data_IF_525418035687
#
_entry.id   IF_525418035687
#
_cell.length_a   1.000
_cell.length_b   1.000
_cell.length_c   1.000
_cell.angle_alpha   90.00
_cell.angle_beta   90.00
_cell.angle_gamma   90.00
#
_symmetry.space_group_name_H-M   'P 1'
#
loop_
_entity.id
_entity.type
_entity.pdbx_description
1 polymer ?
#
# COMPACT_ATOMS: atom_id res chain seq x y z
N UNK A 1 -27.55 -0.53 -3.74
CA UNK A 1 -27.74 -0.76 -2.87
C UNK A 1 -26.34 -1.45 -2.45
N UNK A 2 -25.99 -0.62 -0.92
CA UNK A 2 -24.83 -1.44 -0.46
C UNK A 2 -25.13 -2.57 -0.15
N UNK A 3 -24.63 -3.52 -0.56
CA UNK A 3 -24.98 -5.14 0.14
C UNK A 3 -24.09 -5.59 1.65
N UNK A 4 -25.06 -5.59 2.70
CA UNK A 4 -24.96 -5.68 3.87
C UNK A 4 -24.73 -7.22 4.11
N UNK A 5 -23.49 -7.65 4.75
CA UNK A 5 -23.33 -8.94 4.63
C UNK A 5 -23.60 -9.30 6.31
N UNK A 6 -24.38 -10.34 6.85
CA UNK A 6 -24.54 -10.33 8.32
C UNK A 6 -23.68 -11.66 8.88
N UNK A 7 -23.39 -10.83 10.54
CA UNK A 7 -22.47 -11.14 11.03
C UNK A 7 -23.28 -11.75 12.19
N UNK A 8 -23.00 -13.32 12.89
CA UNK A 8 -23.41 -13.64 13.72
C UNK A 8 -22.24 -13.33 15.31
N UNK A 9 -22.65 -12.85 15.64
CA UNK A 9 -21.94 -12.59 17.57
C UNK A 9 -21.33 -13.96 18.10
N UNK A 10 -19.93 -14.18 17.89
CA UNK A 10 -19.04 -15.92 18.41
C UNK A 10 -18.66 -15.19 19.93
N UNK A 11 -18.65 -15.76 21.01
CA UNK A 11 -18.01 -15.83 22.25
C UNK A 11 -16.38 -15.31 22.16
N UNK A 12 -16.25 -13.94 22.31
CA UNK A 12 -15.11 -13.51 22.27
C UNK A 12 -14.99 -12.26 20.68
N UNK A 13 -16.15 -12.18 20.52
CA UNK A 13 -16.13 -10.93 19.36
C UNK A 13 -16.78 -9.80 20.34
N UNK A 14 -15.97 -8.28 19.83
CA UNK A 14 -16.58 -7.36 20.01
C UNK A 14 -17.07 -6.48 19.20
N UNK A 15 -17.68 -5.68 18.68
CA UNK A 15 -17.70 -4.65 17.73
C UNK A 15 -16.83 -4.03 17.07
N UNK A 16 -15.95 -3.47 18.11
CA UNK A 16 -14.92 -3.09 17.53
C UNK A 16 -13.44 -3.71 17.16
N UNK A 17 -14.07 -5.35 17.62
CA UNK A 17 -12.89 -6.26 16.77
C UNK A 17 -13.48 -6.51 15.40
N UNK A 18 -15.17 -6.91 15.09
CA UNK A 18 -15.72 -6.97 13.66
C UNK A 18 -15.45 -5.79 12.98
N UNK A 19 -15.41 -4.48 13.06
CA UNK A 19 -15.46 -3.24 12.52
C UNK A 19 -13.99 -3.16 12.05
N UNK A 20 -12.75 -3.86 12.81
CA UNK A 20 -12.07 -3.46 12.28
C UNK A 20 -11.15 -4.58 11.10
N UNK A 21 -11.66 -5.79 11.64
CA UNK A 21 -11.81 -6.95 10.45
C UNK A 21 -12.23 -6.39 9.26
N UNK A 22 -13.41 -5.78 9.17
CA UNK A 22 -14.18 -5.14 7.79
C UNK A 22 -13.15 -3.84 7.96
N UNK A 23 -12.83 -3.38 7.89
CA UNK A 23 -12.06 -2.20 7.55
C UNK A 23 -12.90 -1.01 7.86
N UNK A 24 -13.98 -1.11 8.65
CA UNK A 24 -14.96 -0.26 9.43
C UNK A 24 -14.64 0.38 10.75
N UNK A 25 -14.64 1.75 10.68
CA UNK A 25 -14.79 2.09 12.05
C UNK A 25 -15.78 1.95 13.16
N UNK A 26 -15.80 2.35 13.99
CA UNK A 26 -17.26 1.54 15.24
C UNK A 26 -18.50 2.41 14.90
N UNK A 27 -18.07 3.40 14.74
CA UNK A 27 -18.82 4.48 14.26
C UNK A 27 -19.83 3.82 12.92
N UNK A 28 -19.04 3.80 11.90
CA UNK A 28 -19.66 3.27 10.41
C UNK A 28 -20.56 1.51 10.72
N UNK A 29 -19.87 0.70 11.64
CA UNK A 29 -20.57 -0.04 12.15
C UNK A 29 -21.55 0.07 12.54
N UNK A 30 -22.07 0.51 13.65
CA UNK A 30 -22.98 1.51 14.68
C UNK A 30 -24.15 2.13 13.74
N UNK A 31 -23.75 2.82 12.82
CA UNK A 31 -24.61 3.87 12.16
C UNK A 31 -25.40 2.53 11.10
N UNK A 32 -24.93 1.41 10.43
CA UNK A 32 -26.05 0.29 10.22
C UNK A 32 -26.37 -0.76 10.83
N UNK A 33 -26.62 -0.39 12.45
CA UNK A 33 -26.89 -0.99 13.27
C UNK A 33 -27.22 -0.43 14.92
N UNK A 34 -28.52 0.66 14.11
CA UNK A 34 -29.05 1.62 14.80
C UNK A 34 -29.93 0.98 16.01
N UNK A 35 -30.15 -0.59 16.28
CA UNK A 35 -30.58 -1.05 17.20
C UNK A 35 -29.55 -1.39 18.01
N UNK A 36 -28.53 -0.94 18.13
CA UNK A 36 -27.92 -1.48 19.36
C UNK A 36 -27.63 -0.63 20.32
N UNK A 37 -28.08 -0.14 21.08
CA UNK A 37 -27.96 1.25 22.08
C UNK A 37 -26.73 1.07 22.56
N UNK A 38 -26.25 0.13 23.16
CA UNK A 38 -24.98 -0.10 24.03
C UNK A 38 -23.73 -0.55 23.44
N UNK A 39 -22.73 -0.41 22.65
CA UNK A 39 -21.74 -1.09 21.61
C UNK A 39 -20.70 -2.05 22.66
N UNK A 40 -20.97 -1.66 24.15
CA UNK A 40 -20.41 -2.67 24.79
C UNK A 40 -20.81 -3.73 25.42
N UNK A 41 -22.24 -3.64 24.59
CA UNK A 41 -22.80 -4.65 25.27
C UNK A 41 -23.34 -5.43 24.22
N UNK A 42 -22.66 -6.67 23.49
CA UNK A 42 -23.61 -7.32 22.29
C UNK A 42 -23.38 -8.70 23.11
N UNK A 43 -24.35 -9.47 22.15
CA UNK A 43 -24.66 -10.72 23.02
C UNK A 43 -24.36 -12.43 21.49
N UNK A 44 -24.50 -13.10 22.51
CA UNK A 44 -23.17 -14.60 21.18
C UNK A 44 -24.96 -14.61 20.98
N UNK A 45 -24.91 -15.14 19.45
CA UNK A 45 -26.10 -15.04 18.77
C UNK A 45 -26.82 -14.11 18.15
N UNK A 46 -26.76 -12.62 18.60
CA UNK A 46 -26.84 -11.02 17.66
C UNK A 46 -26.33 -11.31 16.40
N UNK A 47 -27.17 -10.54 15.46
CA UNK A 47 -27.10 -10.60 14.36
C UNK A 47 -26.27 -9.53 14.17
N UNK A 48 -25.27 -8.71 13.76
CA UNK A 48 -25.00 -7.67 12.94
C UNK A 48 -24.82 -7.68 11.61
N UNK A 49 -25.55 -6.18 11.65
CA UNK A 49 -24.80 -5.84 9.73
C UNK A 49 -24.07 -5.40 9.77
N UNK A 50 -23.04 -6.36 8.59
CA UNK A 50 -21.68 -5.17 8.28
C UNK A 50 -22.05 -4.79 7.14
N UNK A 51 -21.82 -3.12 7.32
CA UNK A 51 -21.87 -2.71 5.73
C UNK A 51 -20.51 -3.00 5.27
N UNK A 52 -20.76 -3.30 3.89
CA UNK A 52 -19.68 -2.54 2.87
C UNK A 52 -19.22 -1.48 2.83
N UNK A 53 -18.51 -0.69 3.26
CA UNK A 53 -17.99 0.59 3.02
C UNK A 53 -18.39 0.95 1.56
N UNK A 54 -18.84 1.70 0.61
CA UNK A 54 -18.81 2.02 -0.22
C UNK A 54 -18.13 2.07 -1.17
N UNK A 55 -17.27 1.34 -2.20
CA UNK A 55 -16.17 1.35 -2.85
C UNK A 55 -15.55 3.34 -2.82
N UNK A 56 -14.56 3.97 -2.37
CA UNK A 56 -14.04 5.21 -2.53
C UNK A 56 -14.24 4.92 -4.15
N UNK A 57 -15.13 6.39 -4.61
CA UNK A 57 -15.56 6.15 -6.26
C UNK A 57 -14.68 5.58 -7.26
N UNK A 58 -14.74 4.54 -7.33
CA UNK A 58 -13.44 4.13 -8.18
C UNK A 58 -14.11 4.78 -9.12
N UNK A 59 -13.10 4.96 -10.09
CA UNK A 59 -13.77 6.07 -11.55
C UNK A 59 -14.25 4.67 -12.22
N UNK A 60 -15.30 4.86 -12.99
CA UNK A 60 -15.88 4.06 -14.44
C UNK A 60 -14.94 3.26 -15.00
N UNK A 61 -14.41 2.05 -15.23
CA UNK A 61 -13.64 1.47 -15.90
C UNK A 61 -13.57 2.29 -17.61
N UNK A 62 -12.48 2.32 -17.47
CA UNK A 62 -12.84 3.22 -19.30
C UNK A 62 -13.21 2.34 -19.81
N UNK A 63 -14.21 2.00 -20.69
CA UNK A 63 -14.56 1.43 -22.16
C UNK A 63 -13.53 1.03 -22.68
N UNK A 64 -12.77 -0.06 -23.21
CA UNK A 64 -12.55 -0.76 -24.74
C UNK A 64 -10.85 -0.36 -24.55
N UNK A 65 -9.73 0.11 -24.02
CA UNK A 65 -8.13 -0.23 -23.95
C UNK A 65 -7.50 -0.86 -23.33
N UNK A 66 -7.03 -2.15 -23.22
CA UNK A 66 -6.17 -2.40 -22.49
C UNK A 66 -4.94 -1.23 -22.54
N UNK A 67 -5.06 -0.20 -21.58
CA UNK A 67 -3.78 0.85 -21.49
C UNK A 67 -3.04 0.10 -21.00
N UNK A 68 -1.94 -0.39 -21.80
CA UNK A 68 -0.65 -0.51 -21.30
C UNK A 68 0.60 0.44 -21.86
N UNK A 69 0.80 0.98 -20.14
CA UNK A 69 1.91 1.01 -19.99
C UNK A 69 3.41 1.22 -19.83
N UNK A 70 4.03 1.92 -20.73
CA UNK A 70 5.58 1.86 -20.83
C UNK A 70 6.74 1.76 -20.00
N UNK A 71 6.26 2.93 -18.75
CA UNK A 71 6.74 2.89 -18.15
C UNK A 71 7.97 4.61 -18.26
N UNK A 72 7.82 4.76 -19.41
CA UNK A 72 7.91 6.47 -19.48
C UNK A 72 7.16 7.59 -19.91
N UNK A 73 5.94 7.44 -20.10
CA UNK A 73 4.67 8.19 -20.12
C UNK A 73 4.08 8.01 -18.70
N UNK A 74 3.79 8.82 -17.70
CA UNK A 74 3.06 8.60 -16.52
C UNK A 74 1.42 8.81 -16.88
N UNK A 75 0.58 8.20 -16.25
CA UNK A 75 -0.96 8.24 -16.26
C UNK A 75 -0.82 9.93 -15.78
N UNK A 76 -1.49 10.00 -16.75
CA UNK A 76 -2.24 12.08 -16.56
C UNK A 76 -2.53 12.39 -15.09
N UNK A 77 -3.34 11.44 -14.49
CA UNK A 77 -3.63 11.16 -13.23
C UNK A 77 -2.83 11.01 -11.86
N UNK A 78 -1.51 10.75 -12.39
CA UNK A 78 -0.60 10.27 -11.01
C UNK A 78 0.83 11.26 -11.16
N UNK A 79 0.87 12.56 -12.21
CA UNK A 79 1.33 13.64 -11.89
C UNK A 79 1.57 14.86 -10.85
N UNK A 80 0.59 14.49 -10.03
CA UNK A 80 0.82 15.63 -8.93
C UNK A 80 1.77 15.68 -8.04
N UNK A 81 2.34 17.07 -8.10
CA UNK A 81 3.34 17.24 -7.24
C UNK A 81 2.88 17.59 -5.85
N UNK A 82 2.42 17.45 -5.60
CA UNK A 82 2.06 17.67 -4.22
C UNK A 82 2.05 16.26 -3.24
N UNK A 83 2.43 16.20 -2.34
CA UNK A 83 3.21 15.62 -1.78
C UNK A 83 2.59 14.32 -1.11
N UNK A 84 1.18 15.36 -0.41
CA UNK A 84 0.37 14.90 0.52
C UNK A 84 -1.12 14.52 -0.51
N UNK A 85 -1.06 14.79 -1.88
CA UNK A 85 -2.03 14.28 -2.77
C UNK A 85 -2.23 13.09 -2.93
N UNK A 86 -3.36 12.74 -3.27
CA UNK A 86 -3.67 11.26 -3.09
C UNK A 86 -3.92 10.74 -4.91
N UNK A 87 -3.18 10.23 -5.88
CA UNK A 87 -3.29 10.52 -7.40
C UNK A 87 -4.34 9.00 -7.69
N UNK A 88 -4.59 8.97 -8.42
CA UNK A 88 -6.04 8.17 -8.91
C UNK A 88 -4.88 7.01 -10.17
N UNK A 89 -4.40 6.10 -9.64
CA UNK A 89 -3.51 5.11 -10.69
C UNK A 89 -5.10 4.82 -11.44
N UNK A 90 -4.89 4.78 -12.72
CA UNK A 90 -6.07 4.01 -13.57
C UNK A 90 -6.10 2.72 -13.23
N UNK A 91 -5.20 1.66 -13.16
CA UNK A 91 -5.15 0.75 -13.27
C UNK A 91 -4.47 0.28 -11.82
N UNK A 92 -5.28 -1.04 -11.41
CA UNK A 92 -4.88 -1.42 -10.42
C UNK A 92 -4.76 -3.34 -10.37
N UNK A 93 -4.47 -3.64 -9.27
CA UNK A 93 -3.81 -5.23 -8.85
C UNK A 93 -4.21 -5.87 -7.37
N UNK A 94 -5.31 -5.90 -7.35
CA UNK A 94 -5.84 -5.81 -6.07
C UNK A 94 -5.82 -7.58 -5.52
N UNK A 95 -5.72 -7.77 -4.30
CA UNK A 95 -5.54 -9.11 -3.58
C UNK A 95 -6.41 -9.74 -3.99
N UNK A 96 -6.13 -11.28 -3.84
CA UNK A 96 -7.00 -12.53 -4.19
C UNK A 96 -7.05 -12.36 -6.00
N UNK A 97 -6.71 -11.84 -6.60
CA UNK A 97 -6.66 -12.10 -8.30
C UNK A 97 -5.71 -11.40 -9.11
N UNK A 98 -4.30 -11.25 -8.29
CA UNK A 98 -3.24 -10.69 -8.88
C UNK A 98 -2.56 -11.27 -10.03
N UNK A 99 -1.83 -10.55 -10.98
CA UNK A 99 -1.38 -11.05 -12.23
C UNK A 99 -0.51 -10.30 -12.56
N UNK A 100 0.91 -10.60 -12.83
CA UNK A 100 2.52 -10.69 -12.87
C UNK A 100 1.79 -9.34 -13.86
N UNK A 101 1.70 -9.81 -15.19
CA UNK A 101 1.54 -8.32 -16.03
C UNK A 101 0.89 -7.29 -15.74
N UNK A 102 -0.02 -7.80 -14.59
CA UNK A 102 -0.86 -6.52 -14.58
C UNK A 102 0.03 -5.51 -13.52
N UNK A 103 0.97 -6.55 -12.72
CA UNK A 103 1.56 -5.97 -11.67
C UNK A 103 2.73 -5.09 -12.35
N UNK A 104 3.09 -5.56 -13.27
CA UNK A 104 4.31 -4.43 -14.35
C UNK A 104 3.69 -3.24 -14.79
N UNK A 105 2.71 -3.38 -15.08
CA UNK A 105 1.60 -2.49 -15.90
C UNK A 105 1.33 -1.51 -15.10
N UNK A 106 1.12 -1.75 -13.64
CA UNK A 106 0.52 -0.98 -12.29
C UNK A 106 2.03 0.02 -11.80
N UNK A 107 3.19 -0.98 -12.33
CA UNK A 107 4.29 -0.04 -11.78
C UNK A 107 4.41 1.02 -13.05
N UNK A 108 4.52 0.49 -14.23
CA UNK A 108 4.42 1.14 -15.44
C UNK A 108 3.75 2.51 -15.39
N UNK A 109 2.28 2.64 -14.82
CA UNK A 109 2.11 3.78 -15.08
C UNK A 109 2.31 5.09 -13.84
N UNK A 110 3.28 4.34 -13.29
CA UNK A 110 4.06 6.04 -12.54
C UNK A 110 4.94 6.54 -13.04
N UNK A 111 5.67 5.61 -14.69
CA UNK A 111 6.80 6.32 -15.18
C UNK A 111 8.01 7.05 -14.11
N UNK A 112 8.14 6.32 -13.09
CA UNK A 112 8.70 6.66 -12.08
C UNK A 112 10.39 7.34 -12.41
N UNK A 113 11.00 7.35 -13.27
CA UNK A 113 12.33 7.95 -13.97
C UNK A 113 11.58 9.50 -14.62
N UNK A 114 10.91 9.34 -15.32
CA UNK A 114 10.14 10.55 -16.03
C UNK A 114 8.78 11.19 -15.16
N UNK A 115 8.27 10.42 -14.03
CA UNK A 115 7.23 11.48 -13.44
C UNK A 115 7.57 12.61 -12.95
N UNK A 116 6.81 13.96 -12.63
CA UNK A 116 7.63 14.90 -12.03
C UNK A 116 7.00 15.01 -10.74
N UNK A 117 6.02 13.77 -10.23
CA UNK A 117 5.73 13.81 -8.45
C UNK A 117 6.79 13.19 -7.56
N UNK A 118 7.59 12.31 -8.63
CA UNK A 118 8.66 11.31 -7.78
C UNK A 118 10.48 12.26 -8.39
N UNK A 119 9.95 13.02 -9.25
CA UNK A 119 11.69 13.54 -9.73
C UNK A 119 12.38 14.60 -8.12
N UNK A 120 13.54 14.23 -7.63
CA UNK A 120 14.12 14.37 -6.59
C UNK A 120 14.30 15.89 -6.68
N UNK A 121 14.54 16.83 -5.33
CA UNK A 121 14.98 18.37 -5.52
C UNK A 121 16.43 18.32 -4.66
N UNK A 122 16.88 19.61 -4.08
CA UNK A 122 17.97 19.62 -3.51
C UNK A 122 17.77 19.19 -1.85
N UNK A 123 16.87 18.86 -1.77
CA UNK A 123 16.74 18.02 -0.34
C UNK A 123 16.14 17.00 -0.29
N UNK A 124 15.50 16.38 -1.23
CA UNK A 124 14.30 15.42 -0.65
C UNK A 124 14.35 14.32 -2.01
N UNK A 125 14.05 13.32 -1.50
CA UNK A 125 13.67 12.16 -2.41
C UNK A 125 12.49 11.71 -2.05
N UNK A 126 11.63 11.12 -3.11
CA UNK A 126 10.26 10.59 -3.11
C UNK A 126 10.08 9.38 -2.92
N UNK A 127 10.88 8.54 -2.22
CA UNK A 127 10.92 6.90 -2.12
C UNK A 127 9.42 6.20 -1.50
N UNK A 128 9.48 7.36 -0.42
CA UNK A 128 8.33 6.99 0.43
C UNK A 128 6.93 7.02 -0.68
N UNK A 129 6.93 8.23 -1.18
CA UNK A 129 5.52 8.35 -2.03
C UNK A 129 5.73 7.80 -3.18
N UNK A 130 6.30 7.27 -3.95
CA UNK A 130 6.58 5.91 -4.94
C UNK A 130 6.20 4.80 -4.41
N UNK A 131 6.77 4.04 -3.35
CA UNK A 131 5.87 3.33 -2.45
C UNK A 131 4.20 3.14 -1.88
N UNK A 132 4.34 4.61 -1.39
CA UNK A 132 2.90 4.69 -1.24
C UNK A 132 1.85 4.58 -2.32
N UNK A 133 1.84 5.31 -3.65
CA UNK A 133 1.21 5.08 -5.05
C UNK A 133 0.81 3.90 -5.26
N UNK A 134 2.11 3.12 -5.33
CA UNK A 134 2.38 1.50 -5.87
C UNK A 134 1.27 1.02 -4.76
N UNK A 135 1.74 0.89 -3.72
CA UNK A 135 1.34 0.15 -2.47
C UNK A 135 -0.86 0.35 -2.56
N UNK A 136 -0.83 1.44 -2.96
CA UNK A 136 -2.27 1.65 -3.00
C UNK A 136 -2.68 1.48 -4.09
N UNK A 137 -2.51 1.61 -5.37
CA UNK A 137 -2.70 0.66 -6.48
C UNK A 137 -2.80 -0.50 -6.77
N UNK A 138 -2.13 -1.12 -5.41
CA UNK A 138 -2.25 -2.80 -5.58
C UNK A 138 -3.28 -3.21 -4.39
N UNK A 139 -3.90 -2.79 -3.56
CA UNK A 139 -4.63 -2.45 -2.93
C UNK A 139 -4.34 -3.23 -1.04
N UNK A 140 -2.75 -3.06 -1.28
CA UNK A 140 -2.00 -3.30 0.22
C UNK A 140 -1.39 -1.75 0.65
N UNK A 141 -2.50 -1.10 1.35
CA UNK A 141 -0.93 0.48 1.27
C UNK A 141 0.06 0.09 2.20
N UNK A 142 1.01 0.53 1.85
CA UNK A 142 1.80 1.07 2.96
C UNK A 142 1.66 2.64 2.95
N UNK A 143 1.74 2.95 4.18
CA UNK A 143 1.16 4.62 4.64
C UNK A 143 2.11 5.35 4.50
N UNK A 144 1.73 6.52 4.23
CA UNK A 144 2.33 7.76 3.94
C UNK A 144 1.67 8.38 5.32
N UNK A 145 0.80 8.47 6.15
CA UNK A 145 0.39 9.07 6.76
C UNK A 145 -0.59 8.34 7.59
N UNK A 146 -0.62 7.94 9.20
CA UNK A 146 -1.25 7.43 9.97
C UNK A 146 -1.76 8.02 11.18
N UNK A 147 -2.86 7.31 11.92
CA UNK A 147 -3.66 7.77 13.11
C UNK A 147 -2.81 7.78 14.27
N UNK A 148 -2.89 7.97 15.61
CA UNK A 148 -2.32 7.51 16.24
C UNK A 148 -2.33 6.05 16.94
N UNK A 149 -3.21 5.47 16.24
CA UNK A 149 -3.41 3.84 16.27
C UNK A 149 -2.15 3.13 15.61
N UNK A 150 -1.55 4.22 14.57
CA UNK A 150 -0.99 3.43 13.53
C UNK A 150 -1.82 2.71 12.52
N UNK A 151 -2.92 3.42 12.21
CA UNK A 151 -3.87 2.50 10.91
C UNK A 151 -3.85 4.32 9.61
N UNK A 152 -3.54 3.99 8.72
CA UNK A 152 -4.00 4.57 7.69
C UNK A 152 -4.61 5.36 7.79
N UNK A 153 -4.50 6.82 7.55
CA UNK A 153 -5.12 8.25 7.47
C UNK A 153 -4.70 8.91 6.19
N UNK A 154 -5.75 10.13 6.45
CA UNK A 154 -5.77 10.98 5.32
C UNK A 154 -4.68 12.23 6.00
N UNK A 155 -4.15 12.37 4.87
CA UNK A 155 -3.05 13.83 4.52
C UNK A 155 -3.84 15.07 5.78
N UNK A 156 -3.14 15.19 6.43
CA UNK A 156 -3.71 16.53 7.44
C UNK A 156 -4.56 16.34 8.21
N UNK A 157 -5.22 15.21 8.44
CA UNK A 157 -6.45 14.59 9.41
C UNK A 157 -6.24 14.71 10.88
N UNK A 158 -7.00 15.43 11.52
CA UNK A 158 -6.33 15.92 13.04
C UNK A 158 -5.79 14.93 13.36
N UNK A 159 -4.65 14.49 13.66
CA UNK A 159 -3.65 14.06 14.94
C UNK A 159 -2.93 12.79 13.88
N UNK A 160 -2.88 13.12 12.72
CA UNK A 160 -2.42 11.95 11.60
C UNK A 160 -0.96 13.06 11.72
N UNK A 161 0.29 11.49 11.48
CA UNK A 161 1.57 11.76 11.26
C UNK A 161 2.05 11.27 9.97
N UNK A 162 2.74 12.49 9.51
CA UNK A 162 3.45 11.65 8.45
C UNK A 162 4.62 10.95 8.46
N UNK A 163 4.52 9.92 7.92
CA UNK A 163 5.66 8.63 7.68
C UNK A 163 6.63 9.01 6.71
N UNK A 164 8.19 9.41 7.17
CA UNK A 164 9.71 9.00 6.30
C UNK A 164 9.64 7.48 6.48
N UNK A 165 10.85 7.28 5.42
CA UNK A 165 11.10 5.41 4.90
C UNK A 165 11.60 4.76 6.71
N UNK A 166 12.16 5.70 7.57
CA UNK A 166 13.19 5.23 8.62
C UNK A 166 11.70 5.05 9.45
N UNK A 167 10.45 5.81 9.63
CA UNK A 167 9.63 5.55 10.46
C UNK A 167 8.63 4.81 9.91
N UNK A 168 8.47 4.18 8.35
CA UNK A 168 7.58 3.22 7.44
C UNK A 168 8.53 1.79 7.81
N UNK A 169 9.68 1.57 7.87
CA UNK A 169 10.43 0.27 8.62
C UNK A 169 10.06 0.64 10.14
N UNK A 170 9.64 1.56 11.07
CA UNK A 170 8.88 1.30 12.33
C UNK A 170 7.64 0.48 12.50
N UNK A 171 7.01 0.91 11.39
CA UNK A 171 5.50 0.44 11.17
C UNK A 171 5.45 -0.52 10.62
N UNK A 172 6.22 -0.92 9.78
CA UNK A 172 6.50 -2.45 9.11
C UNK A 172 6.43 -3.30 10.18
N UNK A 173 7.05 -3.11 11.38
CA UNK A 173 7.49 -3.82 11.84
C UNK A 173 6.38 -4.11 12.90
N UNK A 174 5.51 -2.81 13.46
CA UNK A 174 4.57 -2.46 14.44
C UNK A 174 2.89 -3.60 14.19
N UNK A 175 3.12 -3.03 12.99
CA UNK A 175 1.66 -2.59 12.60
C UNK A 175 1.05 -3.56 11.15
N UNK A 176 2.72 -3.50 10.25
CA UNK A 176 2.46 -3.78 8.56
C UNK A 176 2.36 -5.28 8.86
N UNK A 177 3.16 -6.27 9.28
CA UNK A 177 3.08 -7.65 9.63
C UNK A 177 2.43 -8.28 10.51
N UNK A 178 2.34 -7.64 11.59
CA UNK A 178 1.57 -7.95 12.99
C UNK A 178 -0.02 -8.26 12.46
N UNK A 179 -0.87 -6.70 11.29
CA UNK A 179 -2.06 -6.81 11.48
C UNK A 179 -2.64 -6.13 9.61
N UNK A 180 -1.18 -6.08 9.11
CA UNK A 180 -1.86 -5.75 7.74
C UNK A 180 -1.26 -6.65 6.66
N UNK A 181 -1.48 -7.99 7.12
CA UNK A 181 -0.83 -9.18 6.02
C UNK A 181 -0.03 -9.37 4.90
N UNK A 182 1.29 -8.81 5.55
CA UNK A 182 2.46 -8.03 4.87
C UNK A 182 3.36 -9.32 6.15
N UNK A 183 4.38 -10.06 5.04
CA UNK A 183 4.96 -11.36 5.82
C UNK A 183 6.73 -10.43 4.93
N UNK A 184 7.69 -10.40 6.14
CA UNK A 184 9.21 -11.23 5.80
C UNK A 184 9.57 -11.77 5.11
N UNK A 185 10.17 -11.57 4.33
CA UNK A 185 10.54 -12.22 3.08
C UNK A 185 12.22 -12.27 2.96
N UNK A 186 12.91 -13.47 2.24
CA UNK A 186 14.13 -13.23 1.60
C UNK A 186 14.09 -12.61 0.13
N UNK A 187 15.06 -12.20 0.08
CA UNK A 187 15.34 -11.51 -1.61
C UNK A 187 14.44 -12.54 -3.08
N UNK A 188 15.26 -13.84 -3.26
CA UNK A 188 14.55 -14.80 -3.43
C UNK A 188 13.17 -14.82 -3.50
N UNK A 189 12.63 -14.72 -1.92
CA UNK A 189 11.18 -15.35 -2.12
C UNK A 189 10.35 -14.21 -2.44
N UNK A 190 10.95 -12.40 -2.15
CA UNK A 190 10.89 -11.46 -2.79
C UNK A 190 10.49 -11.20 -4.01
N UNK A 191 11.37 -11.53 -4.88
CA UNK A 191 11.45 -11.74 -6.41
C UNK A 191 10.05 -12.81 -6.79
N UNK A 192 9.93 -13.85 -6.01
CA UNK A 192 9.34 -15.41 -6.66
C UNK A 192 7.85 -14.69 -6.26
N UNK A 193 7.37 -13.58 -4.84
CA UNK A 193 5.97 -13.26 -5.08
C UNK A 193 5.75 -12.00 -6.43
N UNK A 194 6.64 -11.10 -6.83
CA UNK A 194 6.66 -10.58 -7.56
C UNK A 194 6.11 -11.06 -8.63
N UNK A 195 7.12 -11.90 -9.38
CA UNK A 195 6.95 -12.93 -10.30
C UNK A 195 5.32 -13.28 -10.14
N UNK A 196 4.79 -13.57 -9.51
CA UNK A 196 3.20 -14.52 -9.20
C UNK A 196 1.97 -13.01 -9.11
N UNK A 197 2.66 -12.06 -9.24
CA UNK A 197 2.09 -10.53 -9.77
C UNK A 197 1.37 -10.28 -7.95
N UNK A 198 2.47 -10.65 -6.95
CA UNK A 198 1.69 -10.29 -5.39
C UNK A 198 3.24 -8.82 -5.17
N UNK A 199 2.25 -8.07 -3.94
CA UNK A 199 3.60 -6.99 -3.70
C UNK A 199 4.56 -7.47 -3.27
N UNK A 200 5.48 -6.87 -3.43
CA UNK A 200 7.06 -7.07 -2.95
C UNK A 200 7.89 -5.87 -3.07
N UNK A 201 8.21 -5.30 -1.36
CA UNK A 201 9.20 -4.21 -1.14
C UNK A 201 10.20 -4.78 -0.86
N UNK A 202 11.34 -3.63 -0.90
CA UNK A 202 12.51 -3.25 0.06
C UNK A 202 12.55 -2.04 0.57
N UNK A 203 12.47 -2.50 1.91
CA UNK A 203 13.00 -1.41 2.95
C UNK A 203 14.27 -1.18 3.78
N UNK A 204 14.69 -0.23 3.88
CA UNK A 204 16.04 0.24 4.90
C UNK A 204 16.03 1.14 5.45
N UNK A 205 16.29 1.01 6.75
CA UNK A 205 16.03 1.93 7.71
C UNK A 205 17.78 2.21 7.84
N UNK A 206 18.58 3.69 7.80
CA UNK A 206 19.83 3.94 8.25
C UNK A 206 19.54 3.90 9.25
N UNK A 207 20.62 2.98 10.05
CA UNK A 207 21.34 3.17 11.05
C UNK A 207 22.00 4.34 11.85
N UNK A 208 22.38 4.86 10.75
CA UNK A 208 23.14 6.64 11.84
C UNK A 208 22.15 7.31 11.61
N UNK A 209 20.83 7.27 11.61
CA UNK A 209 20.45 7.94 11.33
C UNK A 209 19.73 9.04 10.25
N UNK A 210 20.28 8.86 9.13
CA UNK A 210 20.03 9.59 7.99
C UNK A 210 18.94 9.05 7.29
N UNK A 211 18.84 9.08 5.77
CA UNK A 211 17.78 9.31 5.13
C UNK A 211 17.47 7.49 5.12
N UNK A 212 16.70 6.81 5.35
CA UNK A 212 16.60 5.53 4.91
C UNK A 212 15.95 5.68 3.21
N UNK A 213 15.74 4.16 2.84
CA UNK A 213 15.54 3.62 1.52
C UNK A 213 14.57 3.09 1.47
N UNK A 214 13.86 2.96 0.36
CA UNK A 214 12.80 1.95 -0.65
C UNK A 214 12.84 1.64 -1.39
N UNK A 215 12.33 0.46 -2.46
CA UNK A 215 11.91 0.46 -3.67
C UNK A 215 10.78 -0.63 -4.12
N UNK A 216 10.24 -0.47 -4.75
CA UNK A 216 9.40 -1.14 -5.35
C UNK A 216 10.08 -2.87 -5.64
N UNK A 217 9.67 -3.84 -5.59
CA UNK A 217 10.09 -5.35 -5.96
C UNK A 217 9.28 -5.68 -6.95
N UNK A 218 9.81 -5.47 -8.78
CA UNK A 218 8.77 -5.31 -9.76
C UNK A 218 8.80 -7.42 -10.55
N UNK A 219 7.94 -7.85 -11.31
CA UNK A 219 8.23 -8.99 -12.08
C UNK A 219 9.45 -9.23 -13.08
N UNK A 220 10.25 -9.87 -13.13
CA UNK A 220 11.44 -9.78 -13.39
C UNK A 220 12.52 -11.13 -12.98
N UNK A 221 13.73 -11.14 -13.40
CA UNK A 221 14.98 -11.72 -12.69
C UNK A 221 15.56 -11.12 -11.44
N UNK A 222 15.76 -12.26 -11.28
CA UNK A 222 16.59 -12.59 -9.65
C UNK A 222 18.51 -12.65 -10.20
N UNK A 223 18.95 -11.19 -9.65
CA UNK A 223 20.60 -11.65 -10.35
C UNK A 223 21.31 -11.70 -9.37
N UNK A 224 23.04 -11.11 -8.99
CA UNK A 224 23.85 -11.05 -8.50
C UNK A 224 23.39 -9.41 -7.80
N UNK A 225 23.08 -8.59 -8.88
CA UNK A 225 22.32 -7.41 -7.97
C UNK A 225 21.56 -7.43 -6.62
N UNK A 226 21.00 -8.36 -6.60
CA UNK A 226 19.73 -8.96 -5.94
C UNK A 226 18.54 -8.75 -7.23
N UNK A 227 17.33 -8.69 -6.59
CA UNK A 227 15.52 -8.43 -7.02
C UNK A 227 15.50 -7.22 -7.94
N UNK A 228 14.80 -7.35 -9.21
CA UNK A 228 14.44 -6.28 -9.60
C UNK A 228 13.29 -5.27 -9.37
N UNK A 229 13.60 -4.18 -9.40
CA UNK A 229 12.99 -3.20 -9.01
C UNK A 229 12.67 -2.11 -9.99
N UNK A 230 11.26 -0.68 -9.38
CA UNK A 230 11.73 0.20 -9.46
C UNK A 230 11.40 0.78 -8.27
N UNK A 231 12.07 2.43 -8.51
CA UNK A 231 12.76 2.99 -7.77
C UNK A 231 12.32 4.64 -7.85
N UNK A 232 11.95 5.58 -7.13
CA UNK A 232 12.90 6.60 -6.63
C UNK A 232 13.29 6.74 -5.42
N UNK A 233 14.55 8.04 -5.74
CA UNK A 233 15.73 8.01 -4.83
C UNK A 233 16.62 9.20 -5.34
N UNK A 234 17.75 8.83 -4.87
CA UNK A 234 18.80 9.63 -5.87
C UNK A 234 19.06 9.77 -7.03
N UNK A 235 18.63 7.95 -7.81
CA UNK A 235 18.41 7.91 -8.58
C UNK A 235 17.36 7.11 -9.45
N UNK A 236 16.44 8.06 -10.21
CA UNK A 236 15.00 7.27 -10.15
C UNK A 236 15.10 6.05 -11.47
N UNK A 237 14.66 4.98 -11.71
CA UNK A 237 14.44 3.97 -12.56
C UNK A 237 13.26 3.49 -12.19
N UNK A 238 12.70 2.87 -13.37
CA UNK A 238 11.68 2.36 -13.71
C UNK A 238 11.93 0.41 -13.42
N UNK A 239 13.10 0.06 -14.28
CA UNK A 239 13.66 -1.27 -14.63
C UNK A 239 15.49 -0.99 -13.97
N UNK A 240 15.33 -2.05 -12.77
CA UNK A 240 17.23 -1.84 -12.52
C UNK A 240 17.14 -3.06 -11.31
N UNK A 241 18.00 -3.10 -10.92
CA UNK A 241 17.63 -4.34 -9.00
C UNK A 241 18.27 -3.60 -8.19
N UNK A 242 18.72 -3.92 -6.80
CA UNK A 242 18.28 -4.20 -5.53
C UNK A 242 19.44 -2.98 -5.36
N UNK A 243 20.60 -3.52 -5.83
CA UNK A 243 22.35 -2.79 -5.61
C UNK A 243 22.33 -2.00 -6.61
N UNK A 244 21.52 -1.39 -8.06
CA UNK A 244 21.55 -0.11 -8.20
C UNK A 244 20.79 1.06 -7.66
N UNK A 245 20.18 0.69 -6.83
CA UNK A 245 19.86 2.12 -5.99
C UNK A 245 20.22 1.79 -4.00
N UNK A 246 20.41 0.81 -3.88
CA UNK A 246 21.01 0.70 -2.57
C UNK A 246 22.33 0.67 -2.22
N UNK A 247 23.33 -0.05 -3.39
CA UNK A 247 24.81 0.35 -3.62
C UNK A 247 25.43 -0.64 -2.45
N UNK A 248 25.83 -0.42 -1.18
CA UNK A 248 26.05 -1.51 0.02
C UNK A 248 25.07 -1.51 1.54
N UNK A 249 24.25 -1.00 1.22
CA UNK A 249 22.72 -0.90 1.88
C UNK A 249 21.91 -2.06 2.14
N UNK A 250 21.69 -2.77 3.01
CA UNK A 250 21.27 -4.15 3.38
C UNK A 250 19.65 -4.38 3.67
N UNK A 251 18.52 -3.80 2.67
CA UNK A 251 17.53 -3.82 2.89
C UNK A 251 16.96 -4.69 3.36
N UNK A 252 15.67 -4.89 4.40
CA UNK A 252 14.93 -6.17 4.45
C UNK A 252 13.50 -6.36 3.45
N UNK A 253 13.47 -7.01 3.56
CA UNK A 253 12.58 -7.39 2.00
C UNK A 253 10.83 -7.90 2.78
N UNK A 254 9.81 -7.49 2.46
CA UNK A 254 8.59 -7.49 2.40
C UNK A 254 7.52 -8.31 1.53
N UNK A 255 6.77 -9.11 1.56
CA UNK A 255 5.42 -9.45 0.50
C UNK A 255 3.88 -9.55 1.40
N UNK A 256 3.03 -9.09 0.46
CA UNK A 256 1.77 -9.13 0.62
C UNK A 256 1.06 -10.07 -0.67
N UNK A 257 -0.39 -10.75 -0.43
CA UNK A 257 -1.17 -11.24 -1.01
C UNK A 257 -1.90 -10.64 -1.77
#
# INVERSE_FOLDING_TARGET
MPVASIHEIKAGDTLAKLAQHHGLTLDELLDANQQITNPNLVLIGQLIKIPTPAPLPMPPKLPGQAQSFNGVHPAPSTISTNRAALVQPPLTNLPGHRKPGIYEQVINQFAVAHNPRYLRNSTDTFCNIFLWDVTRAMGCQIPHWIDPRGHAAAPFQPHAHELNINATVEWMRTEGVPHDAWQLATASQAQDQANLGKVAVALWKNPSGGHGHTAVIRPGQLTDKGPACAQAGGINFNMGHIKDGFHRAQPKYYVHD
#
